data_IF_747680242044
#
_entry.id   IF_747680242044
#
_cell.length_a   1.000
_cell.length_b   1.000
_cell.length_c   1.000
_cell.angle_alpha   90.00
_cell.angle_beta   90.00
_cell.angle_gamma   90.00
#
_symmetry.space_group_name_H-M   'P 1'
#
loop_
_entity.id
_entity.type
_entity.pdbx_description
1 polymer ?
#
# COMPACT_ATOMS: atom_id res chain seq x y z
N UNK A 1 -12.35 7.03 4.40
CA UNK A 1 -10.84 6.19 3.81
C UNK A 1 -10.69 6.72 1.92
N UNK A 2 -9.56 6.88 2.34
CA UNK A 2 -9.12 7.18 0.77
C UNK A 2 -9.07 6.17 -0.59
N UNK A 3 -8.96 5.99 -1.80
CA UNK A 3 -9.13 5.58 -2.41
C UNK A 3 -7.69 5.33 -3.41
N UNK A 4 -7.10 4.46 -3.90
CA UNK A 4 -5.83 4.32 -4.94
C UNK A 4 -5.94 3.55 -5.70
N UNK A 5 -5.76 4.39 -7.12
CA UNK A 5 -5.95 3.64 -8.23
C UNK A 5 -4.56 3.26 -8.87
N UNK A 6 -4.02 2.38 -9.65
CA UNK A 6 -2.56 1.97 -10.14
C UNK A 6 -2.60 1.35 -11.42
N UNK A 7 -1.18 2.01 -12.55
CA UNK A 7 -1.47 0.66 -13.88
C UNK A 7 -0.21 1.10 -13.66
N UNK A 8 -0.04 -0.42 -14.06
CA UNK A 8 1.84 -0.45 -14.32
C UNK A 8 2.07 -1.24 -15.69
N UNK A 9 3.49 -1.99 -16.11
CA UNK A 9 3.80 -2.16 -17.56
C UNK A 9 3.01 -2.11 -18.54
N UNK A 10 2.63 -0.57 -18.77
CA UNK A 10 2.55 0.04 -19.41
C UNK A 10 2.75 -0.11 -20.92
N UNK A 11 1.73 -0.49 -22.09
CA UNK A 11 1.76 -0.43 -23.38
C UNK A 11 1.15 -0.11 -24.49
N UNK A 12 0.40 0.75 -23.82
CA UNK A 12 -0.74 1.70 -24.87
C UNK A 12 0.14 2.97 -24.88
N UNK A 13 -0.74 3.73 -25.21
CA UNK A 13 -0.37 5.01 -24.99
C UNK A 13 -0.70 5.79 -23.57
N UNK A 14 0.04 6.29 -22.93
CA UNK A 14 0.43 6.67 -21.63
C UNK A 14 -0.47 8.23 -21.97
N UNK A 15 -0.59 8.76 -22.32
CA UNK A 15 -0.98 10.11 -22.35
C UNK A 15 -2.58 9.77 -22.31
N UNK A 16 -3.31 8.63 -23.88
CA UNK A 16 -4.90 8.39 -23.51
C UNK A 16 -4.93 7.56 -22.06
N UNK A 17 -4.36 6.96 -22.24
CA UNK A 17 -3.89 6.07 -20.39
C UNK A 17 -4.40 6.85 -19.02
N UNK A 18 -3.45 7.53 -19.11
CA UNK A 18 -3.67 8.71 -17.94
C UNK A 18 -5.14 9.82 -18.04
N UNK A 19 -5.83 9.72 -19.11
CA UNK A 19 -7.00 10.25 -19.25
C UNK A 19 -8.32 9.29 -18.88
N UNK A 20 -7.53 7.95 -18.45
CA UNK A 20 -8.97 7.10 -18.69
C UNK A 20 -8.83 6.85 -17.03
N UNK A 21 -7.47 7.40 -16.39
CA UNK A 21 -7.20 6.37 -15.27
C UNK A 21 -7.50 7.71 -14.40
N UNK A 22 -7.71 8.85 -14.82
CA UNK A 22 -8.53 9.96 -13.97
C UNK A 22 -9.72 9.63 -13.92
N UNK A 23 -10.55 9.23 -14.97
CA UNK A 23 -12.38 8.57 -15.07
C UNK A 23 -12.27 7.56 -14.32
N UNK A 24 -11.60 6.16 -14.15
CA UNK A 24 -11.51 4.89 -13.47
C UNK A 24 -11.16 5.58 -11.99
N UNK A 25 -10.36 6.49 -11.46
CA UNK A 25 -10.34 6.97 -9.85
C UNK A 25 -11.62 7.67 -9.25
N UNK A 26 -12.19 8.37 -10.38
CA UNK A 26 -13.16 9.38 -9.81
C UNK A 26 -14.33 8.00 -9.55
N UNK A 27 -14.54 7.44 -9.99
CA UNK A 27 -15.55 6.30 -9.49
C UNK A 27 -15.58 5.92 -8.39
N UNK A 28 -14.17 6.23 -7.48
CA UNK A 28 -14.28 6.13 -6.12
C UNK A 28 -14.12 7.35 -5.10
N UNK A 29 -14.36 8.57 -6.19
CA UNK A 29 -14.03 9.93 -5.35
C UNK A 29 -15.12 10.02 -4.08
N UNK A 30 -15.87 9.06 -4.04
CA UNK A 30 -16.67 9.65 -2.48
C UNK A 30 -15.80 8.45 -1.50
N UNK A 31 -15.10 7.86 -1.62
CA UNK A 31 -14.41 7.85 -0.25
C UNK A 31 -13.18 8.64 -0.19
N UNK A 32 -12.97 9.73 -0.82
CA UNK A 32 -12.08 10.53 -0.89
C UNK A 32 -12.32 11.74 -1.53
N UNK A 33 -13.33 12.52 -1.08
CA UNK A 33 -13.77 13.84 -1.50
C UNK A 33 -12.99 15.03 -1.81
N UNK A 34 -12.04 15.04 -0.77
CA UNK A 34 -11.46 16.42 -0.54
C UNK A 34 -10.33 16.70 -1.31
N UNK A 35 -9.78 15.60 -2.25
CA UNK A 35 -8.35 16.01 -2.90
C UNK A 35 -7.73 14.75 -3.80
N UNK A 36 -8.12 15.07 -5.35
CA UNK A 36 -7.28 14.13 -6.27
C UNK A 36 -5.88 14.24 -6.28
N UNK A 37 -5.02 13.32 -6.46
CA UNK A 37 -3.43 13.88 -7.11
C UNK A 37 -3.29 12.37 -8.31
N UNK A 38 -2.48 12.95 -8.94
CA UNK A 38 -1.92 11.55 -10.09
C UNK A 38 -1.00 12.04 -10.06
N UNK A 39 0.52 10.94 -10.53
CA UNK A 39 1.33 10.58 -10.95
C UNK A 39 1.12 10.01 -12.69
N UNK A 40 1.61 10.45 -13.35
CA UNK A 40 2.08 9.84 -14.49
C UNK A 40 3.22 9.62 -15.09
N UNK A 41 3.54 8.50 -15.91
CA UNK A 41 5.23 8.18 -16.71
C UNK A 41 4.57 7.37 -17.68
N UNK A 42 6.28 7.22 -18.69
CA UNK A 42 5.15 6.12 -19.97
C UNK A 42 5.21 4.53 -18.82
N UNK A 43 5.41 4.57 -18.05
CA UNK A 43 5.64 2.96 -17.37
C UNK A 43 4.56 2.90 -16.14
N UNK A 44 4.48 3.86 -15.62
CA UNK A 44 3.31 3.85 -13.89
C UNK A 44 2.52 4.90 -14.19
N UNK A 45 1.36 4.51 -13.80
CA UNK A 45 -0.05 5.38 -13.47
C UNK A 45 -0.37 5.31 -12.10
N UNK A 46 -0.13 6.27 -11.39
CA UNK A 46 -0.56 6.27 -9.73
C UNK A 46 -1.96 7.33 -9.48
N UNK A 47 -2.72 6.82 -9.23
CA UNK A 47 -3.79 7.95 -8.89
C UNK A 47 -4.49 8.03 -7.36
N UNK A 48 -4.46 8.81 -6.51
CA UNK A 48 -5.23 8.62 -5.44
C UNK A 48 -6.76 10.03 -4.73
N UNK A 49 -7.32 9.66 -4.55
CA UNK A 49 -8.56 10.47 -3.79
C UNK A 49 -8.32 10.06 -2.44
N UNK A 50 -8.10 11.75 -1.74
CA UNK A 50 -8.20 12.20 -0.63
C UNK A 50 -9.16 12.28 0.21
N UNK A 51 -9.16 11.49 1.22
CA UNK A 51 -9.96 11.79 2.74
C UNK A 51 -9.05 12.53 3.22
N UNK A 52 -8.65 13.54 3.97
CA UNK A 52 -7.79 14.43 4.63
C UNK A 52 -7.95 14.08 5.94
N UNK A 53 -7.24 13.38 7.14
CA UNK A 53 -7.42 12.75 8.30
C UNK A 53 -6.01 13.13 9.08
N UNK A 54 -5.10 12.92 8.32
CA UNK A 54 -3.56 13.64 9.13
C UNK A 54 -2.90 14.29 8.17
N UNK A 55 -2.60 14.98 8.24
CA UNK A 55 -1.41 16.39 7.60
C UNK A 55 -2.90 16.75 6.18
N UNK A 56 -3.84 17.45 6.71
CA UNK A 56 -4.51 18.17 6.51
C UNK A 56 -3.68 19.35 5.40
N UNK A 57 -3.29 20.29 5.51
CA UNK A 57 -2.61 20.61 4.98
C UNK A 57 -1.41 20.62 4.05
N UNK A 58 -0.65 19.63 4.42
CA UNK A 58 0.72 18.85 3.12
C UNK A 58 0.84 17.38 2.59
N UNK A 59 -0.18 16.60 3.30
CA UNK A 59 -0.05 15.17 2.85
C UNK A 59 -0.57 15.07 1.91
N UNK A 60 -0.75 16.00 0.91
CA UNK A 60 -0.70 15.45 -0.36
C UNK A 60 -0.69 13.87 -1.09
N UNK A 61 -1.36 12.69 -1.87
CA UNK A 61 -0.95 12.20 -2.36
C UNK A 61 -1.17 11.79 -3.89
N UNK A 62 -0.16 11.30 -4.60
CA UNK A 62 1.06 10.02 -4.40
C UNK A 62 1.94 10.98 -3.66
N UNK A 63 2.53 10.42 -2.35
CA UNK A 63 3.39 10.20 -1.69
C UNK A 63 5.21 10.88 -2.73
N UNK A 64 6.30 11.26 -2.36
CA UNK A 64 7.20 11.30 -3.05
C UNK A 64 8.64 11.07 -2.47
N UNK A 65 9.53 10.35 -2.58
CA UNK A 65 10.89 10.78 -1.71
C UNK A 65 11.59 12.02 -2.24
N UNK A 66 12.56 12.81 -1.69
CA UNK A 66 13.10 13.77 -1.64
C UNK A 66 13.65 14.06 -3.16
N UNK A 67 14.26 13.01 -3.84
CA UNK A 67 14.77 12.92 -5.42
C UNK A 67 13.68 12.55 -5.87
N UNK A 68 11.91 12.38 -5.88
CA UNK A 68 11.00 12.05 -6.68
C UNK A 68 11.09 11.00 -7.75
N UNK A 69 12.30 10.10 -6.99
CA UNK A 69 12.59 8.45 -8.17
C UNK A 69 11.42 7.68 -7.48
N UNK A 70 10.80 7.79 -5.95
CA UNK A 70 9.84 6.49 -5.45
C UNK A 70 8.60 7.61 -5.30
N UNK A 71 7.51 7.07 -6.03
CA UNK A 71 6.15 7.42 -5.80
C UNK A 71 4.88 6.89 -5.12
N UNK A 72 4.73 7.13 -4.07
CA UNK A 72 3.68 6.01 -3.40
C UNK A 72 2.25 6.38 -3.02
N UNK A 73 1.48 5.53 -3.53
CA UNK A 73 -0.08 5.92 -3.19
C UNK A 73 -0.37 4.86 -2.59
N UNK A 74 -1.09 5.34 -0.96
CA UNK A 74 -1.26 4.57 -0.37
C UNK A 74 -3.00 4.72 0.53
N UNK A 75 -3.69 4.13 0.99
CA UNK A 75 -4.74 4.39 1.75
C UNK A 75 -4.50 3.29 2.98
N UNK A 76 -4.83 4.38 4.23
CA UNK A 76 -4.63 3.31 5.31
C UNK A 76 -4.27 4.38 6.59
N UNK A 77 -3.65 3.81 7.56
CA UNK A 77 -2.80 4.52 8.73
C UNK A 77 -1.94 3.45 9.12
N UNK A 78 -0.46 4.24 9.47
CA UNK A 78 0.70 3.44 10.21
C UNK A 78 0.61 4.01 11.62
N UNK A 79 -0.08 2.65 12.57
CA UNK A 79 0.24 3.35 14.18
C UNK A 79 1.83 3.54 14.08
N UNK A 80 2.93 2.71 13.97
CA UNK A 80 4.17 3.06 14.24
C UNK A 80 4.46 3.87 13.77
N UNK A 81 4.18 4.61 13.18
CA UNK A 81 5.45 5.99 12.09
C UNK A 81 6.10 6.90 12.90
N UNK A 82 6.06 7.21 14.17
CA UNK A 82 6.77 7.68 15.22
C UNK A 82 7.53 7.58 15.33
N UNK A 83 7.53 6.09 15.81
CA UNK A 83 9.05 4.93 16.16
C UNK A 83 9.99 5.30 14.84
N UNK A 84 9.56 4.81 13.81
CA UNK A 84 9.93 4.58 12.28
C UNK A 84 10.52 6.07 11.96
N UNK A 85 10.28 6.97 12.08
CA UNK A 85 10.34 7.99 11.94
C UNK A 85 11.44 8.60 12.70
N UNK A 86 11.30 8.35 14.44
CA UNK A 86 12.75 8.55 15.11
C UNK A 86 14.01 7.63 14.47
N UNK A 87 13.74 6.60 13.94
CA UNK A 87 14.67 5.69 13.92
C UNK A 87 15.26 5.60 12.51
N UNK A 88 14.87 6.27 11.41
CA UNK A 88 14.94 6.49 10.00
C UNK A 88 15.57 8.13 9.66
N UNK A 89 15.19 8.64 10.85
CA UNK A 89 15.56 10.69 10.60
C UNK A 89 16.50 10.89 9.88
N UNK A 90 17.48 10.43 10.28
CA UNK A 90 19.15 10.12 9.74
C UNK A 90 19.45 10.02 9.06
N UNK A 91 18.73 9.13 8.34
CA UNK A 91 18.99 8.56 6.58
C UNK A 91 17.94 8.87 5.80
N UNK A 92 16.82 9.45 6.29
CA UNK A 92 15.56 9.49 5.26
C UNK A 92 14.89 11.03 5.75
N UNK A 93 15.43 11.91 4.14
CA UNK A 93 14.75 13.30 4.42
C UNK A 93 12.98 13.25 4.42
N UNK A 94 11.69 13.31 5.65
CA UNK A 94 10.79 13.15 5.56
C UNK A 94 10.17 14.35 5.09
N UNK A 95 9.15 14.55 3.96
CA UNK A 95 8.76 15.50 3.11
C UNK A 95 7.38 16.40 3.63
N UNK A 96 6.52 15.58 4.73
CA UNK A 96 5.38 15.90 4.84
C UNK A 96 5.19 14.76 6.39
N UNK A 97 4.10 15.38 6.88
CA UNK A 97 3.74 14.95 8.27
C UNK A 97 2.77 13.64 8.08
N UNK A 98 2.66 13.01 6.81
CA UNK A 98 1.89 11.81 6.82
C UNK A 98 2.55 10.92 7.84
N UNK A 99 1.69 9.92 8.10
CA UNK A 99 2.35 8.52 8.64
C UNK A 99 2.55 7.77 7.78
N UNK A 100 2.03 7.84 6.65
CA UNK A 100 2.24 6.76 5.60
C UNK A 100 3.77 6.83 4.71
N UNK A 101 4.04 8.24 4.82
CA UNK A 101 5.23 8.60 4.37
C UNK A 101 6.36 7.52 4.74
N UNK A 102 6.94 6.91 5.81
CA UNK A 102 7.18 6.04 6.37
C UNK A 102 7.63 4.81 5.58
N UNK A 103 7.12 4.49 5.02
CA UNK A 103 6.86 3.37 3.71
C UNK A 103 8.11 3.83 2.33
N UNK A 104 8.26 4.60 2.37
CA UNK A 104 8.97 5.07 1.29
C UNK A 104 10.30 5.26 1.90
N UNK A 105 10.87 5.33 3.16
CA UNK A 105 11.93 5.14 4.23
C UNK A 105 12.19 4.65 3.95
N UNK A 106 11.21 3.26 4.65
CA UNK A 106 11.93 1.45 4.85
C UNK A 106 11.92 0.72 3.17
N UNK A 107 11.50 0.99 2.29
CA UNK A 107 11.57 0.98 0.88
C UNK A 107 13.01 1.11 0.75
N UNK A 108 13.57 2.42 1.02
CA UNK A 108 14.75 3.04 0.31
C UNK A 108 15.74 2.44 1.08
N UNK A 109 15.54 1.48 2.37
CA UNK A 109 16.33 1.14 2.76
C UNK A 109 16.53 -0.26 2.77
N UNK A 110 15.28 -1.13 3.09
CA UNK A 110 15.09 -2.15 2.93
C UNK A 110 14.54 -3.30 1.58
N UNK A 111 14.65 -2.18 0.68
CA UNK A 111 13.91 -2.58 -0.63
C UNK A 111 12.08 -3.44 -0.36
N UNK A 112 11.56 -4.38 -0.83
CA UNK A 112 10.87 -4.77 -0.83
C UNK A 112 10.47 -5.81 0.26
N UNK A 113 11.26 -5.62 1.33
CA UNK A 113 11.33 -6.80 2.63
C UNK A 113 10.74 -6.29 3.89
N UNK A 114 10.37 -4.46 3.81
CA UNK A 114 10.14 -3.93 5.14
C UNK A 114 8.58 -4.35 5.56
N UNK A 115 8.00 -4.97 4.92
CA UNK A 115 6.66 -4.80 5.48
C UNK A 115 6.06 -5.65 6.67
N UNK A 116 6.74 -6.22 7.25
CA UNK A 116 6.76 -7.16 8.36
C UNK A 116 7.39 -5.61 9.53
N UNK A 117 7.45 -4.90 9.12
CA UNK A 117 8.06 -3.64 10.26
C UNK A 117 6.69 -2.47 10.08
N UNK A 118 5.47 -2.57 9.43
CA UNK A 118 5.02 -2.05 9.84
C UNK A 118 3.59 -2.18 10.32
N UNK A 119 3.21 -1.44 11.09
CA UNK A 119 1.85 -2.11 12.27
C UNK A 119 0.98 -0.75 11.95
N UNK A 120 -0.45 -1.54 11.12
CA UNK A 120 -1.55 -0.58 10.43
C UNK A 120 -2.24 -1.60 9.76
N UNK A 121 -3.16 -0.45 9.07
CA UNK A 121 -4.20 -1.15 7.91
C UNK A 121 -3.99 -0.28 7.07
N UNK A 122 -3.25 -0.98 6.17
CA UNK A 122 -2.75 -0.16 4.73
C UNK A 122 -3.00 -1.09 3.35
N UNK A 123 -3.35 -0.36 2.25
CA UNK A 123 -3.42 -0.99 0.66
C UNK A 123 -2.59 0.16 -0.22
N UNK A 124 -1.51 -0.38 -0.47
CA UNK A 124 -0.21 0.11 -1.00
C UNK A 124 0.37 0.25 -2.26
N UNK A 125 0.25 0.86 -3.62
CA UNK A 125 0.92 1.10 -4.64
C UNK A 125 2.59 1.68 -4.95
N UNK A 126 3.24 1.58 -4.52
CA UNK A 126 4.60 2.24 -4.78
C UNK A 126 5.24 1.96 -6.30
N UNK A 127 6.34 3.37 -6.60
CA UNK A 127 6.76 2.89 -8.02
C UNK A 127 8.77 3.47 -8.13
N UNK A 128 8.97 2.87 -8.80
CA UNK A 128 10.46 3.00 -8.35
C UNK A 128 11.08 3.33 -10.09
N UNK A 129 11.06 4.70 -9.62
CA UNK A 129 11.28 5.12 -11.78
C UNK A 129 12.93 4.96 -11.68
N UNK A 130 13.64 4.33 -10.75
CA UNK A 130 15.54 4.31 -11.09
C UNK A 130 15.36 2.77 -12.19
N UNK A 131 14.35 1.99 -10.73
CA UNK A 131 14.48 0.19 -11.61
C UNK A 131 13.69 0.44 -12.15
N UNK A 132 12.89 0.78 -12.47
CA UNK A 132 11.30 0.88 -13.16
C UNK A 132 10.63 -0.52 -12.92
N UNK A 133 10.16 -0.43 -11.29
CA UNK A 133 9.52 -1.17 -10.74
C UNK A 133 9.43 -0.75 -10.37
N UNK A 134 7.65 -1.56 -9.56
CA UNK A 134 6.51 -1.23 -8.46
C UNK A 134 6.70 -2.66 -7.52
N UNK A 135 5.86 -1.90 -6.17
CA UNK A 135 5.56 -3.01 -5.24
C UNK A 135 4.21 -2.29 -4.51
N UNK A 136 3.60 -3.69 -4.74
CA UNK A 136 2.36 -3.18 -4.31
C UNK A 136 1.87 -4.18 -2.96
N UNK A 137 1.52 -3.45 -1.81
CA UNK A 137 1.31 -4.41 -0.84
C UNK A 137 0.23 -4.42 0.23
N UNK A 138 -0.38 -4.76 0.70
CA UNK A 138 -1.93 -4.73 1.53
C UNK A 138 -1.68 -5.71 2.89
N UNK A 139 -2.38 -4.76 4.14
CA UNK A 139 -2.61 -5.10 5.36
C UNK A 139 -2.39 -6.65 5.74
N UNK A 140 -1.46 -7.61 6.84
CA UNK A 140 -2.02 -8.49 7.30
C UNK A 140 -3.25 -9.25 7.98
N UNK A 141 -4.36 -8.17 7.90
CA UNK A 141 -6.03 -8.68 8.22
C UNK A 141 -6.44 -8.28 6.98
N UNK A 142 -6.44 -7.84 5.59
CA UNK A 142 -6.94 -7.33 4.40
C UNK A 142 -7.76 -5.97 4.77
N UNK A 143 -7.89 -5.59 5.86
CA UNK A 143 -8.51 -4.37 6.81
C UNK A 143 -9.04 -3.34 5.18
N UNK A 144 -7.84 -2.80 4.92
CA UNK A 144 -7.96 -2.15 3.53
C UNK A 144 -8.29 -3.01 2.30
N UNK A 145 -9.30 -2.46 1.03
CA UNK A 145 -9.62 -3.58 0.36
C UNK A 145 -8.29 -3.06 -0.61
N UNK A 146 -8.44 -4.02 -1.70
CA UNK A 146 -7.72 -4.09 -2.84
C UNK A 146 -7.79 -4.74 -3.87
N UNK A 147 -8.19 -4.50 -5.26
CA UNK A 147 -7.97 -5.70 -6.29
C UNK A 147 -7.06 -5.26 -7.55
N UNK A 148 -6.94 -6.39 -8.20
CA UNK A 148 -6.08 -6.20 -8.90
C UNK A 148 -6.97 -7.03 -10.25
N UNK A 149 -6.15 -6.64 -11.54
CA UNK A 149 -6.39 -7.29 -12.58
C UNK A 149 -5.20 -6.73 -13.92
N UNK A 150 -5.62 -7.61 -15.26
CA UNK A 150 -5.61 -7.51 -16.12
C UNK A 150 -6.08 -7.36 -17.46
N UNK A 151 -5.70 -6.23 -18.20
CA UNK A 151 -6.26 -5.81 -19.50
C UNK A 151 -6.29 -6.62 -20.46
N UNK A 152 -6.87 -6.54 -21.95
CA UNK A 152 -6.57 -7.65 -22.96
C UNK A 152 -5.15 -7.51 -23.17
N UNK A 153 -4.23 -6.34 -23.20
CA UNK A 153 -2.54 -5.95 -23.67
C UNK A 153 -1.44 -6.59 -22.30
N UNK A 154 -2.49 -7.24 -21.29
CA UNK A 154 -1.68 -7.59 -19.85
C UNK A 154 -0.78 -6.61 -19.32
N UNK A 155 -1.21 -5.30 -19.49
CA UNK A 155 -1.16 -4.52 -18.57
C UNK A 155 -2.02 -4.67 -16.71
N UNK A 156 -1.00 -4.33 -15.98
CA UNK A 156 -1.73 -4.67 -14.38
C UNK A 156 -2.38 -3.40 -14.36
N UNK A 157 -3.23 -3.73 -13.19
CA UNK A 157 -4.40 -2.39 -12.61
C UNK A 157 -4.73 -2.79 -11.59
N UNK A 158 -4.47 -2.12 -10.66
CA UNK A 158 -4.94 -1.91 -9.27
C UNK A 158 -6.03 -1.05 -8.80
N UNK A 159 -6.67 -1.18 -7.62
CA UNK A 159 -7.68 0.10 -7.45
C UNK A 159 -8.28 -0.75 -5.80
N UNK A 160 -8.41 0.28 -4.78
CA UNK A 160 -9.19 0.12 -3.33
C UNK A 160 -10.73 -0.32 -3.64
N UNK A 161 -11.24 -0.09 -4.66
CA UNK A 161 -12.61 -0.84 -5.58
C UNK A 161 -12.45 -2.13 -6.94
N UNK A 162 -13.15 -2.71 -7.11
CA UNK A 162 -13.50 -3.76 -7.99
C UNK A 162 -13.80 -2.53 -9.02
N UNK A 163 -15.51 -1.47 -9.09
CA UNK A 163 -15.53 -1.30 -9.96
C UNK A 163 -14.76 -0.21 -11.02
N UNK A 164 -13.76 0.13 -10.36
CA UNK A 164 -12.84 0.50 -11.24
C UNK A 164 -11.87 0.30 -12.57
N UNK A 165 -11.89 -1.48 -12.13
CA UNK A 165 -11.02 -2.40 -13.02
C UNK A 165 -12.17 -2.91 -13.79
N UNK A 166 -13.59 -3.18 -13.33
CA UNK A 166 -14.72 -3.97 -14.34
C UNK A 166 -14.58 -3.14 -15.61
N UNK A 167 -14.20 -1.89 -16.02
CA UNK A 167 -14.52 -1.13 -17.30
C UNK A 167 -13.50 -1.45 -18.26
N UNK A 168 -12.28 -1.69 -17.83
CA UNK A 168 -11.05 -2.11 -18.44
C UNK A 168 -10.67 -3.33 -18.52
N UNK A 169 -10.28 -4.63 -17.04
CA UNK A 169 -10.03 -5.44 -16.82
C UNK A 169 -10.64 -6.85 -17.31
N UNK A 170 -9.89 -7.73 -18.01
CA UNK A 170 -11.00 -8.83 -18.42
C UNK A 170 -10.47 -10.00 -17.45
N UNK A 171 -9.30 -9.94 -16.38
CA UNK A 171 -9.53 -10.74 -15.11
C UNK A 171 -9.83 -9.56 -14.18
N UNK A 172 -10.13 -9.76 -12.39
CA UNK A 172 -10.07 -9.27 -11.69
C UNK A 172 -10.23 -10.06 -10.24
N UNK A 173 -9.11 -9.75 -9.78
CA UNK A 173 -9.84 -10.91 -8.49
C UNK A 173 -8.79 -9.67 -7.42
N UNK A 174 -9.34 -9.96 -6.04
CA UNK A 174 -9.19 -9.36 -4.62
C UNK A 174 -7.27 -9.89 -4.45
N UNK A 175 -6.59 -8.84 -3.93
CA UNK A 175 -5.37 -8.63 -4.29
C UNK A 175 -5.08 -9.46 -2.26
N UNK A 176 -4.05 -10.44 -2.08
CA UNK A 176 -4.25 -11.47 -0.85
C UNK A 176 -3.58 -10.39 0.07
N UNK A 177 -4.85 -11.05 1.41
CA UNK A 177 -4.12 -10.54 2.63
C UNK A 177 -2.75 -10.62 3.15
N UNK A 178 -1.93 -9.82 3.64
CA UNK A 178 -0.74 -10.24 4.54
C UNK A 178 0.25 -10.43 3.51
N UNK A 179 0.31 -9.85 1.88
CA UNK A 179 1.21 -10.36 0.70
C UNK A 179 1.30 -9.27 0.10
N UNK A 180 2.53 -9.35 -0.95
CA UNK A 180 2.66 -7.98 -1.75
C UNK A 180 3.24 -8.70 -3.06
N UNK A 181 3.52 -8.04 -4.25
CA UNK A 181 4.11 -8.63 -4.92
C UNK A 181 5.10 -7.52 -5.65
N UNK A 182 6.30 -7.83 -5.77
CA UNK A 182 7.64 -6.80 -6.26
C UNK A 182 7.42 -7.63 -7.79
N UNK A 183 7.41 -6.39 -8.60
CA UNK A 183 7.55 -6.27 -9.87
C UNK A 183 8.94 -7.29 -10.56
N UNK A 184 10.05 -6.70 -9.90
CA UNK A 184 11.26 -7.81 -10.38
C UNK A 184 11.02 -9.23 -10.06
N UNK A 185 10.00 -10.07 -9.02
CA UNK A 185 9.93 -11.15 -8.90
C UNK A 185 8.90 -11.66 -9.60
N UNK A 186 7.66 -11.06 -10.04
CA UNK A 186 6.56 -11.05 -10.61
C UNK A 186 5.70 -12.39 -9.94
N UNK A 187 6.03 -12.22 -8.91
CA UNK A 187 4.80 -13.29 -7.74
C UNK A 187 4.27 -13.23 -6.64
N UNK A 188 3.28 -12.60 -6.30
CA UNK A 188 2.73 -12.64 -5.03
C UNK A 188 3.24 -13.39 -4.03
N UNK A 189 3.59 -12.66 -2.71
CA UNK A 189 4.42 -13.39 -1.74
C UNK A 189 3.68 -12.89 -0.61
N UNK A 190 3.48 -13.93 0.72
CA UNK A 190 3.60 -13.62 1.70
C UNK A 190 4.45 -13.20 2.83
N UNK A 191 4.32 -11.88 3.38
CA UNK A 191 5.00 -11.53 4.01
C UNK A 191 4.89 -12.38 5.49
N UNK A 192 3.61 -11.84 6.22
CA UNK A 192 2.82 -12.25 7.32
C UNK A 192 3.32 -13.76 7.54
N UNK A 193 4.03 -14.22 8.35
CA UNK A 193 4.05 -15.88 9.14
C UNK A 193 4.25 -15.59 10.40
N UNK A 194 3.07 -16.43 11.49
CA UNK A 194 3.29 -16.38 12.61
C UNK A 194 2.65 -17.97 12.75
N UNK A 195 3.28 -18.42 14.02
CA UNK A 195 3.29 -19.67 14.84
C UNK A 195 1.80 -20.19 14.83
N UNK A 196 1.14 -19.41 14.84
CA UNK A 196 -0.32 -19.77 15.04
C UNK A 196 -1.29 -20.11 13.86
N UNK A 197 -0.59 -19.90 13.18
CA UNK A 197 -1.30 -20.15 11.33
C UNK A 197 -1.11 -21.79 11.92
N UNK A 198 -0.07 -22.50 12.35
CA UNK A 198 -0.29 -23.72 12.55
C UNK A 198 -0.51 -24.21 13.86
N UNK A 199 -1.62 -24.96 13.54
CA UNK A 199 -2.30 -25.73 14.98
C UNK A 199 -1.46 -26.30 16.11
N UNK A 200 -0.65 -26.88 15.15
CA UNK A 200 0.13 -28.20 15.98
C UNK A 200 1.26 -27.25 16.13
N UNK A 201 1.51 -26.26 15.77
CA UNK A 201 2.90 -25.49 16.18
C UNK A 201 2.52 -25.09 17.91
N UNK A 202 1.64 -24.40 18.17
CA UNK A 202 0.54 -23.67 19.29
C UNK A 202 -0.21 -24.40 19.85
N UNK A 203 -0.79 -25.96 20.09
CA UNK A 203 -1.49 -26.25 20.91
C UNK A 203 -0.92 -26.46 22.10
N UNK A 204 -0.09 -26.41 22.33
CA UNK A 204 0.67 -26.97 23.83
C UNK A 204 1.09 -25.79 24.45
N UNK A 205 1.43 -24.20 23.65
CA UNK A 205 2.03 -23.37 23.68
C UNK A 205 1.08 -22.88 25.31
N UNK A 206 -0.35 -22.94 25.10
CA UNK A 206 -1.48 -22.27 26.37
C UNK A 206 -2.04 -23.21 27.41
N UNK A 207 -1.25 -23.64 28.27
CA UNK A 207 -2.06 -25.17 28.91
C UNK A 207 -2.69 -25.02 30.25
N UNK A 208 -2.70 -23.28 30.57
CA UNK A 208 -3.42 -22.85 31.75
C UNK A 208 -4.54 -21.47 31.56
N UNK A 209 -5.64 -21.01 31.79
CA UNK A 209 -6.15 -19.88 31.66
C UNK A 209 -5.16 -18.62 32.22
N UNK A 210 -4.30 -18.74 33.63
CA UNK A 210 -3.19 -18.06 33.81
C UNK A 210 -2.94 -17.36 32.66
N UNK A 211 -1.96 -18.12 31.95
CA UNK A 211 -0.77 -17.74 30.66
C UNK A 211 -1.67 -17.43 29.45
N UNK A 212 -2.57 -17.66 29.28
CA UNK A 212 -4.02 -17.17 28.11
C UNK A 212 -4.07 -15.35 28.81
N UNK A 213 -4.41 -15.59 30.05
CA UNK A 213 -4.72 -13.81 30.56
C UNK A 213 -3.50 -12.80 30.60
N UNK A 214 -2.13 -13.41 30.55
CA UNK A 214 -0.78 -12.78 30.36
C UNK A 214 -0.89 -12.58 29.57
N UNK A 215 -0.86 -13.26 28.42
CA UNK A 215 -0.56 -12.27 26.99
C UNK A 215 -1.93 -11.22 26.78
N UNK A 216 -3.16 -11.24 26.90
CA UNK A 216 -4.06 -10.26 27.06
C UNK A 216 -3.95 -9.23 27.66
N UNK A 217 -2.46 -9.36 28.71
CA UNK A 217 -2.40 -7.85 29.58
C UNK A 217 -0.88 -7.07 28.73
N UNK A 218 -1.00 -6.86 27.59
CA UNK A 218 -0.30 -6.26 26.78
C UNK A 218 -1.02 -4.96 27.00
N UNK A 219 -0.36 -3.57 27.60
CA UNK A 219 -1.49 -2.74 27.85
C UNK A 219 -1.62 -2.08 26.18
N UNK A 220 -2.60 -1.94 26.16
CA UNK A 220 -3.10 -0.18 25.42
C UNK A 220 -2.31 0.58 25.12
N UNK A 221 -1.58 0.76 26.24
CA UNK A 221 -0.53 2.03 26.11
C UNK A 221 0.31 2.16 24.86
N UNK A 222 0.05 1.84 23.65
CA UNK A 222 0.96 1.36 22.61
C UNK A 222 0.16 1.78 21.43
N UNK A 223 -0.80 2.32 21.63
CA UNK A 223 -1.92 3.17 20.46
C UNK A 223 -1.76 4.61 20.32
#
# INVERSE_FOLDING_TARGET
MCSIFGVFDIKTDAVELRKKALELSRLMRHRGPDWSGIYASDNAILAHERLSIVDVNAGAQPLYNQQKTHVLAVNGEIYNHQALRAEYGDRYQFQTGSDCEVILALYQEKGPEFLDDLQGMFAFALYDSEKDAYLIGRDHLGIIPLYMGYDEHGQLYVASEMKALVPVCRTIKEFPAGSYLWSQDGEIRSYYHRDWFDYDAVKDNVTDKTSCVRHWKIPLKAI
#
